data_IF_539830246260
#
_entry.id   IF_539830246260
#
_cell.length_a   1.000
_cell.length_b   1.000
_cell.length_c   1.000
_cell.angle_alpha   90.00
_cell.angle_beta   90.00
_cell.angle_gamma   90.00
#
_symmetry.space_group_name_H-M   'P 1'
#
loop_
_entity.id
_entity.type
_entity.pdbx_description
1 polymer ?
#
# COMPACT_ATOMS: atom_id res chain seq x y z
N UNK A 1 17.22 -9.32 -35.43
CA UNK A 1 16.40 -8.42 -35.11
C UNK A 1 15.50 -8.42 -34.30
N UNK A 2 15.96 -8.75 -32.93
CA UNK A 2 15.03 -9.15 -31.58
C UNK A 2 15.11 -8.26 -30.35
N UNK A 3 16.73 -7.57 -30.19
CA UNK A 3 16.66 -7.21 -28.74
C UNK A 3 16.22 -5.81 -28.51
N UNK A 4 15.89 -4.81 -29.74
CA UNK A 4 15.71 -3.74 -29.61
C UNK A 4 13.85 -3.17 -29.11
N UNK A 5 12.71 -4.45 -29.58
CA UNK A 5 11.77 -4.36 -29.40
C UNK A 5 11.25 -4.75 -28.23
N UNK A 6 12.03 -5.10 -27.30
CA UNK A 6 11.70 -5.96 -26.07
C UNK A 6 11.42 -4.86 -25.14
N UNK A 7 12.57 -3.84 -24.71
CA UNK A 7 12.22 -2.66 -23.61
C UNK A 7 10.56 -1.75 -24.40
N UNK A 8 10.55 -1.95 -25.66
CA UNK A 8 9.61 -0.61 -26.12
C UNK A 8 7.87 -1.66 -25.81
N UNK A 9 7.88 -3.15 -26.02
CA UNK A 9 6.89 -3.88 -24.98
C UNK A 9 6.48 -3.87 -23.73
N UNK A 10 7.54 -4.17 -23.48
CA UNK A 10 7.70 -4.14 -21.56
C UNK A 10 6.79 -2.50 -21.04
N UNK A 11 7.72 -1.80 -21.90
CA UNK A 11 6.94 -0.13 -21.24
C UNK A 11 6.05 -0.04 -21.70
N UNK A 12 4.72 -0.15 -22.96
CA UNK A 12 3.80 -0.25 -23.17
C UNK A 12 2.90 -1.09 -22.65
N UNK A 13 3.36 -2.57 -22.47
CA UNK A 13 2.38 -3.53 -21.43
C UNK A 13 2.43 -2.92 -19.83
N UNK A 14 3.46 -2.43 -19.42
CA UNK A 14 3.38 -1.26 -17.94
C UNK A 14 2.28 -0.35 -17.71
N UNK A 15 2.91 0.91 -19.21
CA UNK A 15 1.85 1.75 -19.17
C UNK A 15 0.11 1.20 -19.44
N UNK A 16 -0.20 0.60 -20.00
CA UNK A 16 -1.49 0.20 -20.21
C UNK A 16 -2.05 -0.57 -19.11
N UNK A 17 -1.23 -0.99 -17.92
CA UNK A 17 -2.17 -1.10 -16.64
C UNK A 17 -2.14 0.12 -15.86
N UNK A 18 -1.67 1.08 -16.20
CA UNK A 18 -2.25 2.11 -15.30
C UNK A 18 -2.43 3.76 -16.06
N UNK A 19 -2.52 3.29 -17.52
CA UNK A 19 -3.21 4.70 -18.57
C UNK A 19 -4.86 4.48 -18.05
N UNK A 20 -5.27 5.86 -17.65
CA UNK A 20 -6.78 5.34 -17.90
C UNK A 20 -7.58 5.57 -19.41
N UNK A 21 -6.31 4.76 -20.39
CA UNK A 21 -7.11 4.59 -22.00
C UNK A 21 -8.03 5.47 -22.36
N UNK A 22 -9.07 5.29 -22.92
CA UNK A 22 -10.24 6.02 -23.75
C UNK A 22 -11.14 6.91 -22.41
N UNK A 23 -10.58 6.64 -20.77
CA UNK A 23 -11.47 7.62 -19.68
C UNK A 23 -10.56 8.65 -19.62
N UNK A 24 -9.28 9.30 -20.09
CA UNK A 24 -8.69 10.37 -19.75
C UNK A 24 -9.99 11.64 -19.45
N UNK A 25 -10.67 11.69 -19.84
CA UNK A 25 -11.32 12.95 -19.63
C UNK A 25 -12.50 12.50 -18.64
N UNK A 26 -12.67 11.68 -18.48
CA UNK A 26 -13.60 10.98 -17.16
C UNK A 26 -12.34 11.26 -16.18
N UNK A 27 -11.41 10.92 -15.52
CA UNK A 27 -10.20 11.10 -14.85
C UNK A 27 -9.68 12.30 -14.76
N UNK A 28 -10.33 13.39 -15.49
CA UNK A 28 -9.29 14.72 -15.41
C UNK A 28 -10.54 14.85 -14.70
N UNK A 29 -12.00 14.93 -15.21
CA UNK A 29 -12.98 15.49 -14.93
C UNK A 29 -13.32 15.40 -13.35
N UNK A 30 -13.32 14.27 -12.82
CA UNK A 30 -13.13 13.40 -11.60
C UNK A 30 -12.24 13.78 -10.80
N UNK A 31 -11.10 14.00 -11.42
CA UNK A 31 -9.96 14.86 -10.08
C UNK A 31 -10.38 15.84 -10.03
N UNK A 32 -11.01 17.14 -11.02
CA UNK A 32 -11.69 18.59 -11.02
C UNK A 32 -12.17 18.66 -9.56
N UNK A 33 -13.33 17.49 -10.03
CA UNK A 33 -14.32 17.69 -8.85
C UNK A 33 -13.94 17.41 -7.30
N UNK A 34 -13.24 16.42 -7.64
CA UNK A 34 -12.49 15.52 -6.15
C UNK A 34 -11.86 16.72 -5.28
N UNK A 35 -10.70 17.48 -6.49
CA UNK A 35 -10.46 18.77 -5.84
C UNK A 35 -11.39 19.76 -5.16
N UNK A 36 -12.46 20.06 -5.83
CA UNK A 36 -12.98 20.86 -5.36
C UNK A 36 -14.09 20.80 -4.11
N UNK A 37 -14.84 19.48 -4.25
CA UNK A 37 -15.24 19.10 -3.05
C UNK A 37 -14.64 19.02 -2.00
N UNK A 38 -13.10 18.46 -2.32
CA UNK A 38 -11.96 18.33 -1.37
C UNK A 38 -12.12 19.56 -0.35
N UNK A 39 -11.25 20.99 -1.58
CA UNK A 39 -11.33 22.10 -0.81
C UNK A 39 -12.87 22.79 -0.01
N UNK A 40 -13.86 22.27 -0.48
CA UNK A 40 -15.47 22.43 -0.02
C UNK A 40 -15.52 21.98 1.53
N UNK A 41 -14.89 20.74 1.64
CA UNK A 41 -14.93 19.93 2.70
C UNK A 41 -14.00 20.42 3.75
N UNK A 42 -13.09 20.94 3.53
CA UNK A 42 -11.68 21.26 4.12
C UNK A 42 -12.26 22.69 5.11
N UNK A 43 -12.80 23.76 3.74
CA UNK A 43 -12.56 25.18 4.28
C UNK A 43 -13.77 25.44 4.57
N UNK A 44 -14.80 25.47 4.00
CA UNK A 44 -16.13 25.91 4.39
C UNK A 44 -16.83 24.60 5.58
N UNK A 45 -16.87 23.10 4.82
CA UNK A 45 -17.46 22.43 6.09
C UNK A 45 -17.37 22.23 7.57
N UNK A 46 -15.42 22.97 7.28
CA UNK A 46 -14.42 22.43 8.74
C UNK A 46 -14.51 20.99 8.66
N UNK A 47 -14.08 20.34 7.53
CA UNK A 47 -14.49 18.76 7.62
C UNK A 47 -13.04 18.68 8.16
N UNK A 48 -12.80 17.16 9.03
CA UNK A 48 -11.12 16.83 8.80
C UNK A 48 -10.49 16.14 7.57
N UNK A 49 -9.18 16.43 7.20
CA UNK A 49 -8.35 16.16 6.16
C UNK A 49 -8.82 14.66 5.94
N UNK A 50 -8.83 13.44 6.13
CA UNK A 50 -9.28 11.98 6.59
C UNK A 50 -10.82 12.23 5.64
N UNK A 51 -11.48 12.90 5.96
CA UNK A 51 -13.31 12.84 5.70
C UNK A 51 -13.10 13.41 4.10
N UNK A 52 -12.23 14.56 4.24
CA UNK A 52 -12.67 15.13 2.73
C UNK A 52 -11.90 14.37 1.55
N UNK A 53 -10.92 13.75 2.06
CA UNK A 53 -9.94 12.22 1.20
C UNK A 53 -10.47 11.43 0.89
N UNK A 54 -11.44 10.66 1.81
CA UNK A 54 -12.14 10.06 1.24
C UNK A 54 -13.39 10.10 0.62
N UNK A 55 -14.31 11.51 0.27
CA UNK A 55 -14.52 12.02 -0.93
C UNK A 55 -13.96 12.05 -2.01
N UNK A 56 -12.60 12.26 -1.82
CA UNK A 56 -11.90 12.79 -3.44
C UNK A 56 -11.89 11.22 -4.01
N UNK A 57 -11.16 10.29 -2.88
CA UNK A 57 -11.11 8.74 -3.11
C UNK A 57 -12.53 8.43 -4.24
N UNK A 58 -13.57 8.34 -3.72
CA UNK A 58 -14.68 8.04 -3.93
C UNK A 58 -15.27 8.37 -5.32
N UNK A 59 -14.64 10.09 -5.44
CA UNK A 59 -14.87 10.40 -6.77
C UNK A 59 -14.48 9.85 -7.82
N UNK A 60 -12.60 9.82 -7.47
CA UNK A 60 -12.12 8.70 -8.44
C UNK A 60 -12.48 7.49 -8.75
N UNK A 61 -12.87 6.94 -7.71
CA UNK A 61 -13.22 5.59 -7.97
C UNK A 61 -13.68 5.22 -8.61
N UNK A 62 -15.06 6.01 -9.08
CA UNK A 62 -15.74 5.54 -10.50
C UNK A 62 -15.15 5.39 -11.57
N UNK A 63 -14.65 6.79 -12.13
CA UNK A 63 -13.61 6.38 -13.69
C UNK A 63 -12.88 5.58 -12.84
N UNK A 64 -12.16 5.01 -11.95
CA UNK A 64 -11.34 3.64 -11.87
C UNK A 64 -11.97 2.27 -11.86
N UNK A 65 -13.26 2.50 -11.41
CA UNK A 65 -14.33 1.53 -11.58
C UNK A 65 -14.61 0.85 -12.60
N UNK A 66 -14.90 1.95 -13.69
CA UNK A 66 -14.96 2.06 -15.04
C UNK A 66 -14.03 1.15 -16.02
N UNK A 67 -12.73 1.74 -15.83
CA UNK A 67 -11.47 1.52 -15.91
C UNK A 67 -11.29 -0.22 -16.07
N UNK A 68 -11.46 -0.53 -14.73
CA UNK A 68 -10.79 -2.06 -14.59
C UNK A 68 -12.19 -2.80 -14.50
N UNK A 69 -13.09 -2.59 -15.45
CA UNK A 69 -14.46 -3.53 -15.71
C UNK A 69 -14.14 -3.20 -17.23
N UNK A 70 -13.45 -2.32 -18.06
CA UNK A 70 -12.91 -2.33 -19.67
C UNK A 70 -12.11 -3.28 -19.35
N UNK A 71 -11.24 -3.05 -18.64
CA UNK A 71 -9.38 -3.98 -18.35
C UNK A 71 -9.88 -5.62 -18.02
N UNK A 72 -10.78 -5.57 -17.48
CA UNK A 72 -11.39 -7.31 -16.95
C UNK A 72 -11.69 -8.05 -18.42
N UNK A 73 -12.58 -7.49 -19.24
CA UNK A 73 -13.93 -7.76 -20.32
C UNK A 73 -12.52 -8.26 -21.58
N UNK A 74 -10.94 -7.05 -21.49
CA UNK A 74 -10.05 -7.15 -22.39
C UNK A 74 -9.16 -7.99 -22.19
N UNK A 75 -8.58 -8.03 -20.58
CA UNK A 75 -7.37 -8.32 -20.07
C UNK A 75 -7.38 -9.83 -19.27
N UNK A 76 -9.19 -9.98 -18.79
CA UNK A 76 -8.93 -10.62 -17.47
C UNK A 76 -8.94 -10.36 -16.24
N UNK A 77 -9.12 -11.14 -15.39
CA UNK A 77 -9.13 -11.49 -14.15
C UNK A 77 -8.06 -10.75 -13.28
N UNK A 78 -6.70 -11.72 -14.00
CA UNK A 78 -4.95 -10.95 -13.58
C UNK A 78 -5.04 -9.65 -14.00
N UNK A 79 -4.97 -9.52 -14.87
CA UNK A 79 -4.44 -8.18 -15.30
C UNK A 79 -5.14 -6.88 -14.52
N UNK A 80 -6.26 -7.28 -14.25
CA UNK A 80 -6.90 -5.88 -13.50
C UNK A 80 -6.97 -6.14 -11.99
N UNK A 81 -6.77 -7.33 -11.47
CA UNK A 81 -6.00 -7.37 -10.22
C UNK A 81 -4.64 -7.11 -9.63
N UNK A 82 -3.62 -7.02 -10.99
CA UNK A 82 -2.41 -6.58 -11.06
C UNK A 82 -2.21 -4.61 -10.91
N UNK A 83 -3.16 -4.80 -12.34
CA UNK A 83 -3.90 -2.75 -12.03
C UNK A 83 -4.11 -2.26 -10.67
N UNK A 84 -5.37 -3.23 -9.70
CA UNK A 84 -5.76 -2.58 -8.91
C UNK A 84 -4.30 -2.60 -7.47
N UNK A 85 -3.83 -3.80 -7.81
CA UNK A 85 -2.97 -3.68 -6.35
C UNK A 85 -1.91 -2.85 -6.67
N UNK A 86 -1.01 -2.68 -8.16
CA UNK A 86 -0.45 -1.40 -8.22
C UNK A 86 -1.18 0.02 -7.80
N UNK A 87 -2.06 0.11 -7.85
CA UNK A 87 -2.94 1.75 -7.72
C UNK A 87 -2.93 1.93 -6.31
N UNK A 88 -3.40 0.82 -5.76
CA UNK A 88 -3.61 0.48 -4.38
C UNK A 88 -2.15 1.22 -3.37
N UNK A 89 -1.67 -0.34 -3.47
CA UNK A 89 -0.44 -0.19 -2.99
C UNK A 89 0.47 0.99 -3.20
N UNK A 90 0.64 1.19 -4.68
CA UNK A 90 1.29 3.01 -4.88
C UNK A 90 0.48 4.18 -4.00
N UNK A 91 -1.13 3.81 -3.94
CA UNK A 91 -2.11 5.27 -2.57
C UNK A 91 -1.21 5.07 -1.32
N UNK A 92 -0.79 3.64 -0.72
CA UNK A 92 -0.79 3.42 0.17
C UNK A 92 0.55 4.36 0.86
N UNK A 93 1.76 3.51 -0.10
CA UNK A 93 3.16 4.02 -0.07
C UNK A 93 3.20 5.47 -0.01
N UNK A 94 2.21 6.35 -0.71
CA UNK A 94 2.36 7.82 -1.01
C UNK A 94 1.74 8.09 0.56
N UNK A 95 0.57 6.98 0.81
CA UNK A 95 0.43 7.90 2.59
C UNK A 95 1.48 7.84 3.45
N UNK A 96 2.36 6.62 3.25
CA UNK A 96 3.30 6.43 4.52
C UNK A 96 4.70 7.72 4.33
N UNK A 97 4.44 7.38 2.93
CA UNK A 97 5.68 9.29 2.50
C UNK A 97 4.95 10.49 3.37
N UNK A 98 3.42 10.57 3.33
CA UNK A 98 3.33 11.96 3.64
C UNK A 98 3.40 11.50 5.20
N UNK A 99 3.20 10.59 6.06
CA UNK A 99 3.54 9.96 7.74
C UNK A 99 5.13 10.70 7.90
N UNK A 100 6.24 10.00 6.93
CA UNK A 100 7.50 10.33 7.53
C UNK A 100 7.99 11.54 6.85
N UNK A 101 7.60 12.88 6.38
CA UNK A 101 7.40 14.17 6.15
C UNK A 101 6.71 14.97 7.29
N UNK A 102 5.41 14.28 7.58
CA UNK A 102 4.70 14.88 8.40
C UNK A 102 6.03 14.89 9.95
N UNK A 103 6.42 13.49 9.90
CA UNK A 103 7.29 13.02 11.39
C UNK A 103 8.48 13.62 11.26
N UNK A 104 9.32 13.61 9.96
CA UNK A 104 10.53 14.59 10.18
C UNK A 104 10.87 15.68 9.66
N UNK A 105 10.12 16.50 8.61
CA UNK A 105 10.23 17.30 7.93
C UNK A 105 9.26 18.72 8.88
N UNK A 106 8.15 18.02 8.91
CA UNK A 106 7.39 19.04 10.01
C UNK A 106 7.29 18.62 11.53
N UNK A 107 8.76 17.85 12.07
CA UNK A 107 8.74 17.31 13.12
C UNK A 107 7.26 17.09 14.19
N UNK A 108 6.33 16.51 13.74
CA UNK A 108 4.91 16.98 14.17
C UNK A 108 5.41 14.94 15.19
N UNK A 109 5.23 14.76 16.53
CA UNK A 109 4.85 13.42 17.21
C UNK A 109 4.19 12.30 16.42
N UNK A 110 4.89 11.46 16.30
CA UNK A 110 4.59 9.65 16.06
C UNK A 110 2.93 9.93 15.95
N UNK A 111 2.17 10.30 16.86
CA UNK A 111 0.53 10.14 16.91
C UNK A 111 -0.17 11.43 16.13
N UNK A 112 0.91 12.37 15.56
CA UNK A 112 0.23 13.30 14.70
C UNK A 112 0.52 13.36 13.29
N UNK A 113 1.40 12.13 12.96
CA UNK A 113 2.31 11.89 12.04
C UNK A 113 1.21 10.27 10.83
N UNK A 114 0.14 10.59 10.71
CA UNK A 114 -0.87 10.03 10.33
C UNK A 114 -1.36 9.53 9.06
N UNK A 115 -0.84 10.52 8.62
CA UNK A 115 -0.88 10.29 6.55
C UNK A 115 -2.24 11.47 6.47
N UNK A 116 -2.83 11.30 5.33
CA UNK A 116 -3.88 11.83 4.59
C UNK A 116 -5.02 10.96 5.10
N UNK A 117 -5.48 9.46 5.55
CA UNK A 117 -6.35 8.57 6.02
C UNK A 117 -6.51 8.58 7.49
N UNK A 118 -6.46 9.02 8.14
CA UNK A 118 -5.50 8.98 9.85
C UNK A 118 -6.76 8.36 10.35
N UNK A 119 -7.75 7.94 10.13
CA UNK A 119 -8.70 6.59 10.28
C UNK A 119 -8.10 5.19 10.19
N UNK A 120 -7.62 5.13 9.26
CA UNK A 120 -7.40 3.95 8.40
C UNK A 120 -5.97 3.62 9.27
N UNK A 121 -5.39 4.61 9.74
CA UNK A 121 -3.70 4.42 10.22
C UNK A 121 -3.80 3.34 11.96
N UNK A 122 -4.88 2.09 11.88
CA UNK A 122 -4.79 1.50 12.59
C UNK A 122 -4.27 0.41 12.44
N UNK A 123 -3.94 -0.45 13.47
CA UNK A 123 -3.35 -2.02 13.31
C UNK A 123 -3.95 -3.08 12.33
N UNK A 124 -5.53 -3.05 12.93
CA UNK A 124 -6.29 -3.74 12.29
C UNK A 124 -6.03 -3.68 10.73
N UNK A 125 -6.47 -2.42 10.25
CA UNK A 125 -6.14 -2.36 8.71
C UNK A 125 -4.72 -2.75 8.11
N UNK A 126 -3.72 -2.26 8.98
CA UNK A 126 -2.77 -2.74 8.43
C UNK A 126 -1.96 -4.33 8.16
N UNK A 127 -2.77 -4.83 9.44
CA UNK A 127 -2.69 -6.28 9.41
C UNK A 127 -3.30 -7.24 8.36
N UNK A 128 -4.94 -6.64 8.46
CA UNK A 128 -5.69 -7.02 7.04
C UNK A 128 -5.16 -7.00 5.69
N UNK A 129 -5.01 -5.51 5.52
CA UNK A 129 -4.27 -5.50 4.43
C UNK A 129 -3.25 -6.21 4.05
N UNK A 130 -1.93 -6.34 4.68
CA UNK A 130 -0.84 -7.01 4.63
C UNK A 130 -1.21 -8.62 4.02
N UNK A 131 -2.22 -8.87 4.69
CA UNK A 131 -2.48 -10.20 4.35
C UNK A 131 -3.58 -10.82 3.39
N UNK A 132 -4.06 -9.48 2.55
CA UNK A 132 -4.51 -9.54 1.55
C UNK A 132 -3.56 -9.23 0.39
N UNK A 133 -2.76 -8.73 0.60
CA UNK A 133 -1.33 -8.10 0.00
C UNK A 133 -0.61 -9.50 -0.47
N UNK A 134 -0.34 -10.61 0.47
CA UNK A 134 0.10 -11.53 0.33
C UNK A 134 -0.82 -12.56 -0.39
N UNK A 135 -2.23 -12.73 -0.21
CA UNK A 135 -2.90 -13.71 -1.07
C UNK A 135 -2.95 -13.22 -2.47
N UNK A 136 -3.12 -12.02 -2.69
CA UNK A 136 -2.94 -11.45 -4.14
C UNK A 136 -2.10 -11.71 -4.78
N UNK A 137 -0.69 -11.86 -3.97
CA UNK A 137 0.16 -11.99 -4.87
C UNK A 137 0.45 -13.55 -4.77
N UNK A 138 0.53 -14.37 -4.07
CA UNK A 138 0.34 -15.81 -4.41
C UNK A 138 -0.98 -16.04 -5.77
N UNK A 139 -2.24 -15.46 -5.68
CA UNK A 139 -2.73 -15.65 -6.77
C UNK A 139 -2.65 -14.62 -8.04
N UNK A 140 -1.54 -13.52 -7.86
CA UNK A 140 -0.83 -13.53 -9.24
C UNK A 140 0.53 -14.28 -10.05
N UNK A 141 1.12 -14.43 -8.65
CA UNK A 141 2.22 -15.73 -9.34
C UNK A 141 1.55 -17.03 -10.07
N UNK A 142 1.01 -17.90 -9.41
CA UNK A 142 0.36 -18.55 -9.98
C UNK A 142 -0.63 -18.50 -11.18
N UNK A 143 -0.92 -17.29 -11.40
CA UNK A 143 -1.70 -16.73 -12.55
C UNK A 143 -0.83 -16.23 -14.06
N UNK A 144 0.30 -15.97 -13.85
CA UNK A 144 1.33 -15.22 -14.79
C UNK A 144 2.55 -14.41 -14.31
N UNK A 145 2.56 -14.04 -13.05
CA UNK A 145 3.50 -12.97 -12.33
C UNK A 145 5.05 -13.46 -11.79
N UNK A 146 4.93 -15.01 -12.61
CA UNK A 146 6.33 -15.53 -12.10
C UNK A 146 7.58 -15.34 -12.71
N UNK A 147 8.22 -14.33 -11.59
CA UNK A 147 9.51 -13.99 -11.87
C UNK A 147 10.27 -13.67 -10.64
N UNK A 148 11.87 -13.88 -10.54
CA UNK A 148 12.40 -13.82 -9.69
C UNK A 148 12.18 -12.51 -8.25
N UNK A 149 12.06 -11.34 -9.41
CA UNK A 149 10.85 -10.01 -8.24
C UNK A 149 9.76 -10.42 -7.64
N UNK A 150 8.86 -11.54 -8.44
CA UNK A 150 7.64 -11.57 -7.81
C UNK A 150 7.98 -11.89 -6.48
N UNK A 151 8.70 -13.66 -6.75
CA UNK A 151 9.37 -14.35 -5.35
C UNK A 151 10.01 -13.38 -4.17
N UNK A 152 10.51 -12.14 -4.87
CA UNK A 152 11.66 -11.88 -3.90
C UNK A 152 10.23 -10.66 -2.53
N UNK A 153 9.50 -10.77 -3.79
CA UNK A 153 8.08 -9.47 -3.13
C UNK A 153 7.30 -10.48 -2.30
N UNK A 154 7.01 -11.61 -2.88
CA UNK A 154 6.20 -12.18 -1.74
C UNK A 154 6.49 -12.52 -0.51
N UNK A 155 8.18 -13.14 0.10
CA UNK A 155 9.00 -13.03 0.52
C UNK A 155 8.90 -12.01 1.90
N UNK A 156 9.24 -10.74 1.07
CA UNK A 156 9.22 -9.10 1.61
C UNK A 156 7.33 -8.75 2.33
N UNK A 157 6.58 -9.11 1.33
CA UNK A 157 5.28 -9.00 1.76
C UNK A 157 5.08 -10.13 3.11
N UNK A 158 5.26 -11.08 3.09
CA UNK A 158 5.04 -11.91 4.45
C UNK A 158 5.86 -11.63 5.27
N UNK A 159 7.03 -11.07 5.68
CA UNK A 159 7.98 -10.89 6.33
C UNK A 159 7.16 -9.30 6.95
N UNK A 160 6.36 -8.61 6.32
CA UNK A 160 5.96 -7.19 6.51
C UNK A 160 4.83 -7.48 7.35
N UNK A 161 4.20 -8.81 6.86
CA UNK A 161 2.54 -8.90 7.42
C UNK A 161 2.98 -9.61 8.62
N UNK A 162 4.04 -10.91 9.06
CA UNK A 162 4.84 -10.97 9.89
C UNK A 162 4.82 -9.82 11.57
N UNK A 163 5.55 -8.78 10.59
CA UNK A 163 5.81 -7.47 11.29
C UNK A 163 4.46 -6.97 12.04
N UNK A 164 3.63 -6.71 11.00
CA UNK A 164 2.28 -6.27 11.53
C UNK A 164 1.00 -7.66 12.64
N UNK A 165 1.66 -8.52 12.13
CA UNK A 165 0.95 -9.56 12.60
C UNK A 165 1.27 -9.81 14.68
N UNK A 166 2.57 -9.23 14.41
CA UNK A 166 3.32 -9.49 16.14
C UNK A 166 3.15 -8.16 16.91
N UNK A 167 2.85 -6.70 15.63
CA UNK A 167 2.52 -6.06 16.79
C UNK A 167 0.66 -5.53 16.89
N UNK A 168 -0.25 -6.26 16.29
CA UNK A 168 -1.49 -6.72 16.79
C UNK A 168 -1.30 -7.33 17.80
N UNK A 169 -0.49 -8.81 18.25
CA UNK A 169 -0.59 -9.09 19.19
C UNK A 169 -0.08 -8.40 20.56
N UNK A 170 0.90 -8.10 20.19
CA UNK A 170 1.24 -6.92 21.50
C UNK A 170 0.08 -6.34 21.66
N UNK A 171 -0.63 -5.28 20.69
CA UNK A 171 -1.83 -4.37 20.56
C UNK A 171 -2.58 -5.29 21.94
N UNK A 172 -3.04 -6.53 21.86
CA UNK A 172 -4.16 -7.24 22.33
C UNK A 172 -3.68 -7.67 23.89
N UNK A 173 -2.29 -7.90 23.81
CA UNK A 173 -1.72 -8.16 25.26
C UNK A 173 -1.67 -6.85 25.86
N UNK A 174 -1.50 -5.77 25.38
CA UNK A 174 -1.81 -4.41 26.28
C UNK A 174 -2.77 -4.15 26.46
N UNK A 175 -3.67 -4.59 25.81
CA UNK A 175 -5.59 -4.10 25.70
C UNK A 175 -6.12 -4.47 27.39
N UNK A 176 -5.79 -6.33 26.95
CA UNK A 176 -5.90 -7.20 28.22
C UNK A 176 -5.39 -6.66 29.29
N UNK A 177 -3.88 -6.38 29.67
CA UNK A 177 -3.66 -5.97 30.87
C UNK A 177 -4.28 -4.72 31.19
N UNK A 178 -4.23 -3.81 30.27
CA UNK A 178 -5.33 -2.19 31.27
C UNK A 178 -6.25 -2.67 31.23
N UNK A 179 -7.09 -3.42 30.53
CA UNK A 179 -8.35 -4.02 30.80
C UNK A 179 -8.34 -4.78 32.73
N UNK A 180 -7.81 -5.29 32.88
CA UNK A 180 -7.47 -5.81 33.91
C UNK A 180 -7.04 -5.22 34.89
N UNK A 181 -6.30 -4.03 34.67
CA UNK A 181 -6.68 -2.98 35.59
C UNK A 181 -7.54 -1.53 35.82
N UNK A 182 -8.41 -1.92 35.20
CA UNK A 182 -9.61 -1.17 35.24
C UNK A 182 -9.32 -0.24 34.28
N UNK A 183 -8.34 0.23 33.68
CA UNK A 183 -7.98 1.46 32.63
C UNK A 183 -8.76 0.92 31.39
N UNK A 184 -9.30 2.19 31.25
CA UNK A 184 -9.70 2.13 29.44
C UNK A 184 -8.34 2.16 28.48
N UNK A 185 -8.51 0.90 27.32
CA UNK A 185 -7.78 1.18 26.55
C UNK A 185 -7.75 1.93 25.92
N UNK A 186 -6.37 2.65 25.53
CA UNK A 186 -5.80 3.53 24.38
C UNK A 186 -6.66 2.53 22.86
N UNK A 187 -7.01 3.92 21.70
CA UNK A 187 -7.53 3.41 20.59
C UNK A 187 -6.23 2.17 19.83
N UNK A 188 -6.24 1.77 18.66
CA UNK A 188 -5.63 0.49 18.05
C UNK A 188 -4.54 1.45 17.26
N UNK A 189 -3.36 2.21 18.52
CA UNK A 189 -2.57 2.65 17.73
C UNK A 189 -1.30 2.23 17.44
N UNK A 190 -1.25 3.06 15.74
CA UNK A 190 -0.16 2.45 15.37
C UNK A 190 1.27 2.63 15.99
N UNK A 191 1.28 2.77 17.33
CA UNK A 191 2.79 3.14 17.96
C UNK A 191 3.28 2.45 18.74
N UNK A 192 2.71 0.96 18.75
CA UNK A 192 3.82 -0.05 19.23
C UNK A 192 4.29 -0.83 18.39
N UNK A 193 5.89 -0.71 19.27
CA UNK A 193 6.73 -1.50 18.18
C UNK A 193 6.84 -2.62 17.87
N UNK A 194 7.49 -3.09 16.61
CA UNK A 194 7.41 -4.12 16.12
C UNK A 194 8.20 -5.40 16.49
N UNK A 195 8.34 -6.02 15.35
CA UNK A 195 9.64 -7.06 15.27
C UNK A 195 10.92 -6.10 15.22
N UNK A 196 10.98 -5.42 14.64
CA UNK A 196 11.87 -4.13 13.91
C UNK A 196 11.92 -2.95 14.24
N UNK A 197 12.45 -2.21 14.30
CA UNK A 197 12.48 -0.76 14.89
C UNK A 197 13.10 -0.34 16.55
N UNK A 198 13.18 0.57 16.64
CA UNK A 198 13.27 1.19 18.30
C UNK A 198 12.05 0.96 19.16
N UNK A 199 12.88 -0.04 20.46
CA UNK A 199 12.37 -1.17 20.96
C UNK A 199 11.18 -2.00 20.81
N UNK A 200 11.55 -2.05 19.44
CA UNK A 200 10.84 -3.71 18.98
C UNK A 200 11.60 -5.26 19.62
N UNK A 201 10.97 -6.05 19.02
CA UNK A 201 11.51 -7.48 19.42
C UNK A 201 13.17 -7.31 19.14
N UNK A 202 13.40 -7.21 18.65
CA UNK A 202 14.78 -7.53 17.93
C UNK A 202 16.09 -6.73 18.71
N UNK A 203 15.41 -5.47 19.00
CA UNK A 203 15.88 -4.37 19.76
C UNK A 203 16.44 -4.21 21.37
N UNK A 204 15.29 -5.29 21.85
CA UNK A 204 15.45 -6.10 23.26
C UNK A 204 15.91 -7.54 22.97
N UNK A 205 16.60 -7.74 22.16
CA UNK A 205 17.37 -9.11 22.08
C UNK A 205 18.73 -9.03 22.18
N UNK A 206 19.30 -10.01 23.11
CA UNK A 206 20.76 -10.02 23.43
C UNK A 206 21.79 -9.86 22.46
N UNK A 207 21.15 -10.67 21.59
CA UNK A 207 22.22 -11.30 20.11
C UNK A 207 22.41 -9.82 19.33
N UNK A 208 21.27 -9.46 18.76
CA UNK A 208 21.09 -8.24 17.85
C UNK A 208 20.03 -6.64 18.28
N UNK A 209 20.60 -6.50 19.61
CA UNK A 209 19.77 -5.15 20.08
C UNK A 209 20.30 -4.03 19.27
N UNK A 210 21.21 -3.65 18.71
CA UNK A 210 22.15 -2.75 18.45
C UNK A 210 22.35 -2.77 17.14
N UNK A 211 21.98 -3.05 16.42
CA UNK A 211 21.56 -2.59 14.83
C UNK A 211 21.43 -1.51 14.00
N UNK A 212 21.88 -0.60 14.00
CA UNK A 212 21.96 1.12 13.30
C UNK A 212 20.95 0.70 12.14
N UNK A 213 19.92 1.85 12.21
CA UNK A 213 18.44 1.64 11.59
C UNK A 213 17.91 0.34 11.58
N UNK A 214 17.77 -0.73 11.50
CA UNK A 214 17.25 -1.81 11.95
C UNK A 214 16.39 -1.99 13.41
N UNK A 215 17.11 -1.06 14.55
CA UNK A 215 16.60 -1.60 15.98
C UNK A 215 16.52 -0.08 16.65
N UNK A 216 17.14 0.95 15.77
CA UNK A 216 17.09 2.43 16.28
C UNK A 216 15.99 3.21 15.54
N UNK A 217 15.90 2.76 14.50
CA UNK A 217 15.03 3.80 13.37
C UNK A 217 13.41 3.91 13.83
N UNK A 218 12.61 4.83 14.06
CA UNK A 218 11.10 4.88 14.54
C UNK A 218 10.67 4.24 13.91
N UNK A 219 9.52 3.51 14.53
CA UNK A 219 8.50 2.24 13.58
C UNK A 219 8.00 3.10 12.09
N UNK A 220 7.41 4.39 12.32
CA UNK A 220 7.30 4.67 11.18
C UNK A 220 8.65 5.10 10.14
N UNK A 221 9.51 4.93 10.18
CA UNK A 221 10.60 4.99 9.01
C UNK A 221 10.57 3.69 8.86
N UNK A 222 10.59 2.37 9.33
CA UNK A 222 10.43 1.01 9.11
C UNK A 222 9.76 0.28 8.51
N UNK A 223 8.04 1.40 9.20
CA UNK A 223 7.07 0.79 8.20
C UNK A 223 7.22 1.06 6.81
N UNK A 224 7.41 2.40 6.40
CA UNK A 224 7.76 3.46 5.02
C UNK A 224 8.54 2.13 4.40
N UNK A 225 9.95 1.66 5.15
CA UNK A 225 10.63 0.62 4.45
C UNK A 225 10.36 0.00 3.88
N UNK A 226 9.04 -1.02 4.95
CA UNK A 226 8.57 -2.22 4.06
C UNK A 226 7.76 -1.65 2.97
N UNK A 227 7.30 -0.72 2.94
CA UNK A 227 5.97 -0.05 2.27
C UNK A 227 6.70 -0.12 0.94
N UNK A 228 7.84 0.98 0.86
CA UNK A 228 8.62 1.28 -0.78
C UNK A 228 9.22 0.25 -0.81
N UNK A 229 9.62 -1.24 -0.30
CA UNK A 229 10.64 -2.43 -0.60
C UNK A 229 8.95 -2.78 -1.35
N UNK A 230 8.24 -2.77 -1.14
CA UNK A 230 6.86 -3.85 -1.44
C UNK A 230 6.68 -3.13 -3.07
N UNK A 231 6.66 -1.92 -2.86
CA UNK A 231 6.24 -1.11 -4.14
C UNK A 231 7.47 -1.06 -5.45
N UNK A 232 8.62 -0.76 -4.97
CA UNK A 232 9.66 -1.07 -5.76
C UNK A 232 9.46 -2.38 -6.63
N UNK A 233 9.82 -3.68 -5.67
CA UNK A 233 9.62 -5.00 -5.72
C UNK A 233 8.56 -5.23 -6.67
N UNK A 234 7.27 -4.76 -6.61
CA UNK A 234 5.71 -4.79 -7.48
C UNK A 234 6.11 -4.25 -8.38
N UNK A 235 6.53 -2.57 -8.86
CA UNK A 235 7.37 -2.42 -9.89
C UNK A 235 7.78 -3.58 -10.73
N UNK A 236 9.20 -3.55 -10.48
CA UNK A 236 10.08 -4.78 -10.60
C UNK A 236 9.11 -6.12 -11.71
N UNK A 237 8.52 -6.92 -10.14
CA UNK A 237 7.96 -7.80 -10.80
C UNK A 237 7.51 -7.48 -12.41
N UNK A 238 6.38 -6.45 -11.78
CA UNK A 238 5.05 -6.07 -13.61
C UNK A 238 6.11 -6.03 -14.46
N UNK A 239 6.76 -4.80 -14.03
CA UNK A 239 7.89 -4.41 -15.64
C UNK A 239 8.29 -5.55 -16.30
N UNK A 240 8.48 -7.19 -15.56
CA UNK A 240 8.91 -8.02 -16.44
C UNK A 240 7.74 -8.91 -16.75
N UNK A 241 6.74 -8.82 -16.35
CA UNK A 241 5.83 -10.25 -16.59
C UNK A 241 4.11 -9.02 -17.13
N UNK A 242 4.12 -7.69 -17.15
CA UNK A 242 2.89 -7.92 -17.55
C UNK A 242 2.79 -8.26 -19.34
N UNK A 243 3.87 -8.06 -20.39
CA UNK A 243 3.37 -8.08 -21.48
C UNK A 243 2.75 -9.34 -21.61
N UNK A 244 3.36 -10.73 -20.98
CA UNK A 244 2.88 -11.95 -20.69
C UNK A 244 1.51 -11.90 -20.43
N UNK A 245 1.46 -11.52 -19.14
CA UNK A 245 0.02 -11.06 -18.68
C UNK A 245 -1.15 -10.79 -19.75
N UNK A 246 -0.89 -9.62 -20.33
CA UNK A 246 -1.70 -9.05 -21.45
C UNK A 246 -2.14 -9.57 -22.38
N UNK A 247 -1.02 -10.27 -22.84
CA UNK A 247 -1.08 -11.27 -24.57
C UNK A 247 -1.94 -12.79 -23.64
N UNK A 248 -2.08 -13.69 -23.31
CA UNK A 248 -2.21 -14.70 -22.53
C UNK A 248 -3.99 -14.61 -22.07
N UNK A 249 -4.61 -13.24 -21.77
CA UNK A 249 -5.99 -13.28 -21.90
C UNK A 249 -6.45 -12.78 -23.19
N UNK A 250 -5.45 -11.99 -24.46
CA UNK A 250 -6.15 -11.89 -25.86
C UNK A 250 -6.21 -13.36 -26.39
N UNK A 251 -5.80 -14.49 -26.01
CA UNK A 251 -5.83 -16.25 -26.74
C UNK A 251 -6.71 -16.86 -26.00
N UNK A 252 -7.61 -16.31 -25.25
CA UNK A 252 -9.05 -17.07 -25.39
C UNK A 252 -10.08 -17.11 -25.18
N UNK A 253 -10.21 -15.95 -26.55
CA UNK A 253 -11.06 -15.53 -26.98
C UNK A 253 -11.12 -16.62 -28.63
#
# INVERSE_FOLDING_TARGET
MSIITQPARRSAAFWTLLSPGDRVLWFVAAAAAALVLWGIAVWRAHMPLWGATTIAIGVLAVPATMKWRTDFQRYGLTAVLLSMLLVMQGFHTLEHFSQVIQYYVFNNPPYFSQGLLSTLNNEWVHFTWNWIVVGFLVYLIRNGLRNRWAWVLLVWAFAHSLEHTYMLIRYLRIVRELSALGVTAPPVAGSLPGILGRDGWLALSSFCGRIPGLTTSSRIAIHFWWNFGEMALLLAAVWVSAPKILEKSKTKE
#
